data_IF_338258783471
#
_entry.id   IF_338258783471
#
_cell.length_a   1.000
_cell.length_b   1.000
_cell.length_c   1.000
_cell.angle_alpha   90.00
_cell.angle_beta   90.00
_cell.angle_gamma   90.00
#
_symmetry.space_group_name_H-M   'P 1'
#
loop_
_entity.id
_entity.type
_entity.pdbx_description
1 polymer ?
#
# COMPACT_ATOMS: atom_id res chain seq x y z
N UNK A 1 62.29 5.59 -22.77
CA UNK A 1 63.41 5.83 -21.11
C UNK A 1 62.43 5.95 -20.09
N UNK A 2 61.76 5.02 -19.26
CA UNK A 2 60.80 5.49 -18.30
C UNK A 2 59.53 6.50 -18.42
N UNK A 3 58.70 5.38 -17.85
CA UNK A 3 57.31 5.33 -17.16
C UNK A 3 57.18 5.55 -15.64
N UNK A 4 55.92 5.75 -15.19
CA UNK A 4 55.40 5.45 -13.96
C UNK A 4 54.32 6.58 -13.49
N UNK A 5 53.25 6.21 -14.21
CA UNK A 5 51.70 5.44 -12.86
C UNK A 5 51.44 6.90 -11.95
N UNK A 6 50.48 7.02 -11.57
CA UNK A 6 49.22 6.15 -11.70
C UNK A 6 47.73 7.09 -10.83
N UNK A 7 46.79 6.52 -11.19
CA UNK A 7 45.39 7.06 -10.21
C UNK A 7 44.54 7.66 -10.73
N UNK A 8 43.29 6.82 -11.41
CA UNK A 8 41.96 6.91 -10.79
C UNK A 8 41.61 7.58 -9.44
N UNK A 9 40.29 7.90 -9.28
CA UNK A 9 39.57 7.50 -8.76
C UNK A 9 38.29 7.69 -9.67
N UNK A 10 37.36 6.32 -9.89
CA UNK A 10 35.77 6.24 -10.38
C UNK A 10 34.71 7.49 -9.24
N UNK A 11 34.05 8.23 -10.29
CA UNK A 11 33.08 8.46 -9.67
C UNK A 11 31.66 8.24 -10.37
N UNK A 12 31.33 6.78 -9.67
CA UNK A 12 30.30 5.50 -10.22
C UNK A 12 28.99 6.62 -9.95
N UNK A 13 28.87 7.17 -10.79
CA UNK A 13 27.42 8.10 -10.90
C UNK A 13 26.33 6.42 -11.59
N UNK A 14 26.36 5.64 -10.58
CA UNK A 14 24.68 4.76 -10.67
C UNK A 14 23.89 5.70 -10.11
N UNK A 15 23.39 6.24 -10.58
CA UNK A 15 21.51 6.83 -10.65
C UNK A 15 21.23 4.51 -10.28
N UNK A 16 21.15 4.58 -9.57
CA UNK A 16 20.16 3.66 -9.59
C UNK A 16 19.10 3.76 -10.02
N UNK A 17 18.54 3.46 -11.19
CA UNK A 17 16.90 3.58 -11.50
C UNK A 17 16.70 2.31 -10.81
N UNK A 18 15.92 3.08 -9.79
CA UNK A 18 14.76 2.25 -9.23
C UNK A 18 13.76 2.01 -10.23
N UNK A 19 13.86 0.37 -10.78
CA UNK A 19 12.87 0.08 -11.74
C UNK A 19 11.40 -0.23 -11.27
N UNK A 20 10.69 0.44 -11.96
CA UNK A 20 9.28 0.30 -10.96
C UNK A 20 8.82 -1.15 -11.17
N UNK A 21 8.22 -1.55 -10.35
CA UNK A 21 7.74 -3.02 -10.06
C UNK A 21 6.62 -3.35 -10.95
N UNK A 22 6.50 -3.61 -12.12
CA UNK A 22 4.73 -4.10 -12.51
C UNK A 22 3.76 -4.88 -11.43
N UNK A 23 2.69 -4.58 -11.78
CA UNK A 23 1.51 -5.45 -10.98
C UNK A 23 1.95 -7.23 -10.74
N UNK A 24 2.18 -7.64 -12.20
CA UNK A 24 2.49 -9.52 -12.25
C UNK A 24 3.77 -9.49 -11.45
N UNK A 25 4.85 -8.02 -11.35
CA UNK A 25 5.90 -8.34 -10.98
C UNK A 25 5.97 -8.56 -8.88
N UNK A 26 4.86 -7.86 -8.89
CA UNK A 26 4.66 -7.47 -7.12
C UNK A 26 4.21 -8.74 -6.72
N UNK A 27 2.91 -8.95 -7.74
CA UNK A 27 2.27 -10.46 -7.05
C UNK A 27 2.93 -11.82 -7.57
N UNK A 28 4.43 -12.05 -8.20
CA UNK A 28 5.08 -12.93 -7.95
C UNK A 28 6.10 -12.99 -6.79
N UNK A 29 6.42 -11.45 -6.35
CA UNK A 29 7.22 -11.49 -5.31
C UNK A 29 5.92 -11.47 -4.05
N UNK A 30 4.85 -10.91 -3.78
CA UNK A 30 4.16 -11.26 -2.66
C UNK A 30 3.91 -12.67 -2.57
N UNK A 31 3.49 -13.82 -4.10
CA UNK A 31 3.27 -15.43 -3.78
C UNK A 31 4.62 -15.96 -3.19
N UNK A 32 5.78 -15.05 -3.85
CA UNK A 32 6.84 -16.00 -3.53
C UNK A 32 7.25 -15.98 -2.05
N UNK A 33 7.17 -15.10 -1.34
CA UNK A 33 7.07 -14.72 0.18
C UNK A 33 6.15 -15.53 0.89
N UNK A 34 5.21 -15.56 0.20
CA UNK A 34 4.33 -16.61 0.93
C UNK A 34 4.48 -18.39 1.17
N UNK A 35 5.26 -18.51 -0.26
CA UNK A 35 5.99 -20.09 -0.47
C UNK A 35 6.79 -20.12 0.68
N UNK A 36 8.06 -19.01 0.62
CA UNK A 36 8.79 -19.49 1.39
C UNK A 36 9.07 -19.36 3.16
N UNK A 37 8.42 -18.16 3.44
CA UNK A 37 8.21 -18.47 4.95
C UNK A 37 6.62 -17.56 5.30
N UNK A 38 5.54 -17.78 5.54
CA UNK A 38 4.65 -17.50 5.49
C UNK A 38 4.18 -16.24 6.47
N UNK A 39 4.43 -15.42 5.83
CA UNK A 39 3.96 -13.57 6.79
C UNK A 39 2.62 -12.97 6.32
N UNK A 40 2.37 -13.33 5.29
CA UNK A 40 0.94 -12.86 4.88
C UNK A 40 -0.16 -13.99 5.26
N UNK A 41 -0.13 -14.99 4.97
CA UNK A 41 -1.13 -16.05 5.49
C UNK A 41 -2.76 -16.46 6.41
N UNK A 42 -2.22 -15.16 7.78
CA UNK A 42 -3.10 -14.64 8.43
C UNK A 42 -3.43 -13.56 8.89
N UNK A 43 -2.86 -12.52 8.34
CA UNK A 43 -2.98 -11.48 9.22
C UNK A 43 -3.49 -9.91 8.95
N UNK A 44 -3.59 -9.64 10.06
CA UNK A 44 -4.83 -8.51 9.93
C UNK A 44 -4.54 -7.54 8.63
N UNK A 45 -5.72 -6.68 8.48
CA UNK A 45 -4.88 -5.69 6.86
C UNK A 45 -3.69 -4.76 6.96
N UNK A 46 -4.12 -4.11 7.98
CA UNK A 46 -2.82 -3.19 8.11
C UNK A 46 -1.13 -4.13 8.05
N UNK A 47 -1.10 -4.76 8.39
CA UNK A 47 0.09 -5.72 8.24
C UNK A 47 0.01 -6.40 6.94
N UNK A 48 -0.88 -6.50 5.85
CA UNK A 48 -0.96 -6.63 4.40
C UNK A 48 -0.17 -6.00 4.26
N UNK A 49 -1.06 -4.71 4.30
CA UNK A 49 -0.64 -3.51 3.79
C UNK A 49 0.89 -3.04 3.68
N UNK A 50 1.31 -2.93 4.92
CA UNK A 50 2.69 -2.61 5.33
C UNK A 50 3.51 -3.78 4.08
N UNK A 51 3.14 -5.11 4.22
CA UNK A 51 3.96 -5.95 3.54
C UNK A 51 4.04 -5.99 2.15
N UNK A 52 3.24 -5.55 1.67
CA UNK A 52 2.89 -5.26 0.23
C UNK A 52 3.82 -3.68 0.24
N UNK A 53 3.42 -2.96 0.82
CA UNK A 53 4.03 -1.51 0.41
C UNK A 53 5.90 -1.62 0.13
N UNK A 54 6.43 -2.69 1.33
CA UNK A 54 8.05 -3.29 1.56
C UNK A 54 8.46 -4.04 0.08
N UNK A 55 7.15 -4.89 -0.47
CA UNK A 55 7.19 -5.53 -1.52
C UNK A 55 7.63 -4.59 -3.14
N UNK A 56 6.65 -3.70 -3.00
CA UNK A 56 6.62 -2.51 -3.64
C UNK A 56 7.85 -1.87 -3.78
N UNK A 57 8.75 -2.16 -2.76
CA UNK A 57 9.85 -0.76 -2.34
C UNK A 57 9.83 0.08 -2.16
N UNK A 58 8.52 0.78 -1.80
CA UNK A 58 8.03 2.10 -1.46
C UNK A 58 8.38 2.46 -0.01
N UNK A 59 8.35 0.92 0.85
CA UNK A 59 9.00 1.58 2.64
C UNK A 59 10.29 0.48 2.64
N UNK A 60 10.92 0.83 3.21
CA UNK A 60 12.21 -0.03 3.72
C UNK A 60 11.82 -0.84 5.48
N UNK A 61 13.19 -0.99 5.70
CA UNK A 61 12.62 -2.70 6.37
C UNK A 61 12.04 -2.04 8.27
N UNK A 62 13.12 -0.71 7.86
CA UNK A 62 12.91 0.44 9.36
C UNK A 62 11.73 0.76 9.52
N UNK A 63 10.95 1.46 8.72
CA UNK A 63 10.00 2.09 8.20
C UNK A 63 8.44 1.20 8.81
N UNK A 64 8.81 -0.34 8.52
CA UNK A 64 7.94 -1.21 8.36
C UNK A 64 8.38 -1.51 9.87
N UNK A 65 8.92 -1.99 10.43
CA UNK A 65 9.53 -2.31 12.09
C UNK A 65 8.71 -0.89 13.04
N UNK A 66 8.97 -0.08 12.47
CA UNK A 66 8.29 0.89 13.39
C UNK A 66 6.49 1.20 12.89
N UNK A 67 6.06 0.74 11.88
CA UNK A 67 4.88 0.47 11.93
C UNK A 67 4.37 -0.31 12.78
N UNK A 68 4.72 -1.50 12.73
CA UNK A 68 4.53 -2.74 13.26
C UNK A 68 4.79 -2.68 14.97
N UNK A 69 5.86 -1.58 15.42
CA UNK A 69 5.77 -1.78 16.90
C UNK A 69 4.44 -0.61 17.36
N UNK A 70 4.11 0.11 16.24
CA UNK A 70 2.92 1.17 16.44
C UNK A 70 1.59 0.49 16.38
N UNK A 71 1.38 -0.98 16.06
CA UNK A 71 0.02 -1.65 15.96
C UNK A 71 -0.09 -2.64 16.92
N UNK A 72 0.74 -2.68 18.08
CA UNK A 72 0.90 -3.43 19.51
C UNK A 72 -0.60 -3.40 20.18
N UNK A 73 -1.53 -2.33 19.76
CA UNK A 73 -2.72 -2.42 20.28
C UNK A 73 -3.71 -2.18 19.34
N UNK A 74 -4.00 -2.83 17.45
CA UNK A 74 -5.02 -2.63 16.72
C UNK A 74 -5.40 -0.99 16.09
N UNK A 75 -4.01 -0.39 16.01
CA UNK A 75 -4.23 1.06 15.02
C UNK A 75 -3.93 2.06 16.56
N UNK A 76 -2.96 2.11 17.26
CA UNK A 76 -2.72 3.29 17.94
C UNK A 76 -2.35 4.74 17.84
N UNK A 77 -2.76 5.26 18.94
CA UNK A 77 -2.19 6.62 18.37
C UNK A 77 -1.29 6.73 17.59
N UNK A 78 -0.09 6.36 17.98
CA UNK A 78 1.24 6.32 17.18
C UNK A 78 1.02 6.12 15.88
N UNK A 79 0.28 5.15 15.85
CA UNK A 79 0.47 5.07 14.16
C UNK A 79 -0.75 5.61 13.50
N UNK A 80 -1.65 6.17 13.86
CA UNK A 80 -2.28 7.96 13.57
C UNK A 80 -1.35 8.43 13.32
N UNK A 81 -0.31 9.12 14.47
CA UNK A 81 0.74 10.02 14.04
C UNK A 81 1.67 9.93 12.93
N UNK A 82 2.03 8.66 13.12
CA UNK A 82 2.97 8.04 12.04
C UNK A 82 2.41 8.22 10.44
N UNK A 83 1.34 8.04 10.41
CA UNK A 83 0.66 8.20 9.01
C UNK A 83 -0.29 9.45 9.11
N UNK A 84 0.13 9.98 9.93
CA UNK A 84 -0.72 11.95 9.80
C UNK A 84 -2.28 11.74 9.72
N UNK A 85 -2.58 10.66 10.32
CA UNK A 85 -4.09 10.42 10.11
C UNK A 85 -4.80 11.29 11.49
N UNK A 86 -5.72 12.28 10.57
CA UNK A 86 -5.98 13.64 11.20
C UNK A 86 -6.99 14.35 10.56
N UNK A 87 -7.73 15.56 10.84
CA UNK A 87 -9.04 16.45 10.37
C UNK A 87 -8.69 16.42 9.10
N UNK A 88 -7.30 16.98 8.99
CA UNK A 88 -6.87 17.61 7.55
C UNK A 88 -6.46 16.91 6.83
N UNK A 89 -6.76 15.32 6.89
CA UNK A 89 -6.34 14.64 5.49
C UNK A 89 -7.45 13.49 5.95
N UNK A 90 -8.29 13.95 6.72
CA UNK A 90 -9.98 12.30 6.87
C UNK A 90 -10.65 13.26 5.91
N UNK A 91 -11.51 12.36 4.82
CA UNK A 91 -12.20 12.88 3.68
C UNK A 91 -13.54 11.90 3.84
N UNK A 92 -14.72 12.89 3.56
CA UNK A 92 -16.06 11.90 3.31
C UNK A 92 -16.25 11.19 1.88
N UNK A 93 -15.04 10.87 0.99
CA UNK A 93 -14.97 10.46 0.03
C UNK A 93 -13.59 10.02 -0.52
N UNK A 94 -13.51 9.07 -1.30
CA UNK A 94 -12.13 8.68 -1.87
C UNK A 94 -11.88 9.47 -2.91
N UNK A 95 -10.40 10.05 -2.24
CA UNK A 95 -9.93 11.10 -3.68
C UNK A 95 -8.51 10.54 -3.57
N UNK A 96 -8.50 9.80 -4.53
CA UNK A 96 -7.39 9.04 -4.87
C UNK A 96 -6.30 9.69 -6.00
N UNK A 97 -4.90 10.04 -5.72
CA UNK A 97 -3.66 10.63 -6.27
C UNK A 97 -3.36 9.80 -7.09
N UNK A 98 -3.58 9.79 -8.19
CA UNK A 98 -2.86 8.84 -9.54
C UNK A 98 -1.44 8.52 -9.18
N UNK A 99 -0.87 9.28 -8.45
CA UNK A 99 0.29 9.47 -9.06
C UNK A 99 1.11 8.93 -7.71
N UNK A 100 0.46 8.71 -6.76
CA UNK A 100 1.20 8.27 -5.76
C UNK A 100 1.17 6.82 -5.22
N UNK A 101 1.76 5.73 -4.73
CA UNK A 101 1.88 4.78 -4.27
C UNK A 101 1.59 5.15 -2.42
N UNK A 102 0.90 4.53 -1.73
CA UNK A 102 0.44 5.00 -0.54
C UNK A 102 -0.65 3.58 0.19
N UNK A 103 -1.16 4.21 1.80
CA UNK A 103 -1.46 3.88 2.47
C UNK A 103 -3.25 4.15 1.98
N UNK A 104 -4.57 3.46 2.31
CA UNK A 104 -5.76 4.28 2.76
C UNK A 104 -5.82 3.87 4.32
N UNK A 105 -6.65 4.23 4.95
CA UNK A 105 -6.45 4.06 6.33
C UNK A 105 -8.39 4.26 6.59
N UNK A 106 -9.22 3.77 6.66
CA UNK A 106 -10.26 4.06 7.04
C UNK A 106 -10.97 3.94 8.59
N UNK A 107 -11.94 4.61 8.39
CA UNK A 107 -12.21 5.54 9.55
C UNK A 107 -13.66 5.22 10.13
N UNK A 108 -13.98 4.43 10.87
CA UNK A 108 -15.36 4.23 11.32
C UNK A 108 -16.17 6.07 11.89
N UNK A 109 -17.47 6.19 12.14
CA UNK A 109 -17.82 7.43 13.05
C UNK A 109 -17.43 7.53 13.87
N UNK A 110 -17.13 6.23 14.52
CA UNK A 110 -16.71 6.38 16.16
C UNK A 110 -15.07 6.82 16.18
N UNK A 111 -14.66 7.15 15.28
CA UNK A 111 -13.13 7.28 14.89
C UNK A 111 -12.07 6.26 15.08
N UNK A 112 -12.84 4.86 15.04
CA UNK A 112 -11.82 3.87 14.83
C UNK A 112 -11.64 3.61 13.61
N UNK A 113 -10.35 3.12 13.47
CA UNK A 113 -9.63 2.65 12.29
C UNK A 113 -10.20 1.70 11.95
N UNK A 114 -10.79 0.61 11.02
CA UNK A 114 -11.24 -0.10 10.79
C UNK A 114 -10.77 -1.05 9.30
N UNK A 115 -9.87 -0.37 8.62
CA UNK A 115 -9.44 -1.24 6.99
C UNK A 115 -8.31 -0.68 7.18
N UNK A 116 -7.49 -1.09 6.77
CA UNK A 116 -6.19 -0.38 5.90
C UNK A 116 -5.97 -1.19 4.48
N UNK A 117 -5.78 -1.00 3.43
CA UNK A 117 -5.35 -1.20 1.94
C UNK A 117 -4.31 -0.02 1.80
N UNK A 118 -3.52 -0.66 0.93
CA UNK A 118 -2.24 -0.49 -0.42
C UNK A 118 -2.48 -0.07 -1.59
N UNK A 119 -2.52 1.13 -1.91
CA UNK A 119 -2.48 1.66 -2.81
C UNK A 119 -1.45 1.65 -3.98
N UNK A 120 -1.04 1.14 -4.99
CA UNK A 120 0.21 1.02 -5.91
C UNK A 120 -0.17 1.80 -7.21
N UNK A 121 0.35 3.35 -7.20
CA UNK A 121 0.63 3.64 -8.55
C UNK A 121 1.58 3.07 -9.38
N UNK A 122 1.29 3.28 -10.68
CA UNK A 122 2.29 2.82 -11.48
C UNK A 122 2.93 4.08 -12.28
N UNK A 123 4.14 3.90 -13.51
CA UNK A 123 4.09 5.39 -13.94
C UNK A 123 3.79 5.30 -15.58
N UNK A 124 2.30 4.63 -15.82
CA UNK A 124 1.58 4.22 -17.19
C UNK A 124 0.01 5.37 -16.21
N UNK A 125 0.01 5.58 -15.17
CA UNK A 125 -1.14 6.17 -14.34
C UNK A 125 -1.87 5.49 -13.89
N UNK A 126 -2.18 3.96 -13.90
CA UNK A 126 -2.61 3.30 -13.88
C UNK A 126 -2.43 2.96 -11.78
N UNK A 127 -3.20 2.77 -11.05
CA UNK A 127 -3.37 2.44 -10.04
C UNK A 127 -3.93 1.07 -9.53
N UNK A 128 -3.38 0.49 -8.96
CA UNK A 128 -4.22 -0.57 -8.37
C UNK A 128 -4.39 -0.81 -6.29
N UNK A 129 -5.60 -1.36 -6.37
CA UNK A 129 -5.50 -1.11 -4.44
C UNK A 129 -5.41 -2.74 -4.33
N UNK A 130 -4.83 -3.15 -3.36
CA UNK A 130 -4.74 -4.01 -2.79
C UNK A 130 -4.62 -4.09 -1.04
N UNK A 131 -5.33 -5.29 -1.10
CA UNK A 131 -6.13 -5.22 0.35
C UNK A 131 -6.33 -6.77 0.54
N UNK A 132 -6.91 -7.15 2.09
CA UNK A 132 -7.07 -8.52 2.62
C UNK A 132 -8.57 -8.00 3.96
N UNK A 133 -9.27 -9.16 3.82
CA UNK A 133 -10.22 -8.74 5.15
C UNK A 133 -11.09 -7.43 4.70
N UNK A 134 -11.81 -7.36 3.67
CA UNK A 134 -12.87 -6.69 3.60
C UNK A 134 -13.98 -6.78 3.05
N UNK A 135 -14.63 -7.95 2.98
CA UNK A 135 -16.22 -8.54 2.64
C UNK A 135 -16.90 -7.65 1.93
N UNK A 136 -17.32 -6.19 2.90
CA UNK A 136 -18.07 -5.17 2.45
C UNK A 136 -17.19 -4.29 1.10
N UNK A 137 -15.85 -4.21 1.34
CA UNK A 137 -15.78 -3.67 0.00
C UNK A 137 -15.93 -4.67 -1.29
N UNK A 138 -15.53 -5.69 -0.99
CA UNK A 138 -15.07 -6.78 -1.87
C UNK A 138 -16.43 -7.14 -2.73
N UNK A 139 -17.57 -6.93 -1.44
CA UNK A 139 -19.12 -7.23 -2.65
C UNK A 139 -19.64 -6.10 -2.97
N UNK A 140 -19.13 -4.64 -2.89
CA UNK A 140 -19.64 -3.60 -3.04
C UNK A 140 -18.67 -3.69 -4.88
N UNK A 141 -17.94 -3.90 -4.80
CA UNK A 141 -16.92 -4.13 -5.79
C UNK A 141 -17.09 -4.75 -6.59
N UNK A 142 -17.75 -5.85 -6.34
CA UNK A 142 -18.33 -7.12 -7.20
C UNK A 142 -19.54 -6.96 -7.92
N UNK A 143 -20.18 -5.74 -6.91
CA UNK A 143 -21.49 -5.62 -7.91
C UNK A 143 -21.86 -4.57 -8.73
N UNK A 144 -20.60 -3.68 -8.50
CA UNK A 144 -20.38 -2.82 -9.91
C UNK A 144 -19.44 -2.89 -10.69
N UNK A 145 -18.79 -3.45 -10.73
CA UNK A 145 -17.51 -4.03 -11.49
C UNK A 145 -17.76 -5.24 -12.13
N UNK A 146 -18.44 -5.90 -11.78
CA UNK A 146 -18.40 -7.76 -12.27
C UNK A 146 -17.60 -8.68 -11.61
N UNK A 147 -17.96 -9.48 -12.01
CA UNK A 147 -16.94 -10.86 -11.13
C UNK A 147 -15.41 -11.03 -11.26
N UNK A 148 -14.99 -10.11 -12.94
CA UNK A 148 -14.03 -9.98 -13.65
C UNK A 148 -13.01 -9.15 -13.28
N UNK A 149 -13.68 -7.97 -12.35
CA UNK A 149 -12.92 -6.96 -11.52
C UNK A 149 -11.81 -7.18 -10.89
N UNK A 150 -11.86 -8.29 -10.43
CA UNK A 150 -11.51 -8.43 -8.87
C UNK A 150 -9.94 -9.68 -8.90
N UNK A 151 -8.84 -9.43 -8.76
CA UNK A 151 -7.94 -10.52 -8.63
C UNK A 151 -7.50 -10.95 -7.48
N UNK A 152 -6.95 -12.12 -7.22
CA UNK A 152 -6.42 -12.18 -5.97
C UNK A 152 -4.88 -12.85 -6.61
N UNK A 153 -4.56 -12.92 -5.18
CA UNK A 153 -2.82 -13.32 -5.42
C UNK A 153 -2.81 -14.57 -5.11
N UNK A 154 -2.18 -15.11 -5.78
CA UNK A 154 -1.81 -16.66 -5.95
C UNK A 154 -1.61 -17.49 -4.63
N UNK A 155 -2.04 -17.82 -3.85
CA UNK A 155 -1.91 -18.98 -2.62
C UNK A 155 -2.06 -17.91 -1.24
N UNK A 156 -2.50 -16.44 -1.64
CA UNK A 156 -2.79 -15.57 -0.45
C UNK A 156 -4.29 -15.19 -0.51
N UNK A 157 -4.59 -14.97 0.71
CA UNK A 157 -6.20 -13.75 0.66
C UNK A 157 -5.79 -12.46 0.63
N UNK A 158 -4.90 -11.77 -0.69
CA UNK A 158 -4.63 -10.74 -1.12
C UNK A 158 -5.93 -10.42 -2.36
N UNK A 159 -6.63 -9.99 -1.96
CA UNK A 159 -7.25 -9.11 -3.21
C UNK A 159 -6.67 -8.01 -4.02
N UNK A 160 -6.87 -7.79 -5.52
CA UNK A 160 -6.27 -6.57 -5.80
C UNK A 160 -7.17 -6.76 -7.06
N UNK A 161 -7.14 -5.14 -7.34
CA UNK A 161 -8.15 -4.15 -8.30
C UNK A 161 -7.32 -3.31 -9.08
N UNK A 162 -7.79 -2.58 -10.10
CA UNK A 162 -7.69 -1.27 -10.90
C UNK A 162 -7.96 -0.43 -10.11
N UNK A 163 -7.84 0.79 -9.88
CA UNK A 163 -8.67 2.36 -9.23
C UNK A 163 -9.13 2.90 -10.46
N UNK A 164 -10.43 2.59 -10.89
CA UNK A 164 -11.12 2.82 -12.32
C UNK A 164 -12.32 3.80 -11.42
N UNK A 165 -12.81 4.72 -12.14
CA UNK A 165 -14.01 5.50 -11.99
C UNK A 165 -15.27 4.05 -11.11
N UNK A 166 -15.52 3.18 -11.93
CA UNK A 166 -16.50 2.30 -11.28
C UNK A 166 -16.20 1.90 -9.97
N UNK A 167 -14.30 1.57 -10.14
CA UNK A 167 -14.29 1.10 -7.97
C UNK A 167 -14.41 1.74 -7.59
N UNK A 168 -13.75 3.26 -7.64
CA UNK A 168 -13.66 4.49 -7.08
C UNK A 168 -15.34 4.43 -6.39
N UNK A 169 -16.22 4.75 -7.59
CA UNK A 169 -17.71 4.72 -6.96
C UNK A 169 -17.56 3.75 -6.07
N UNK A 170 -17.87 2.67 -6.33
CA UNK A 170 -17.95 1.39 -5.51
C UNK A 170 -17.75 1.60 -4.20
N UNK A 171 -16.20 2.00 -3.69
CA UNK A 171 -15.51 2.27 -2.36
C UNK A 171 -16.28 3.62 -1.80
N UNK A 172 -16.76 4.78 -2.44
CA UNK A 172 -17.16 5.77 -2.15
C UNK A 172 -18.60 5.44 -1.68
N UNK A 173 -19.48 4.27 -2.08
CA UNK A 173 -20.65 4.10 -1.64
C UNK A 173 -20.39 3.28 -0.62
N UNK A 174 -19.44 2.29 0.13
CA UNK A 174 -19.27 1.73 1.02
C UNK A 174 -19.11 2.74 2.25
N UNK A 175 -17.75 3.98 1.93
CA UNK A 175 -17.67 5.14 2.46
C UNK A 175 -19.20 5.72 3.47
N UNK A 176 -19.77 6.06 2.36
CA UNK A 176 -21.27 6.83 2.31
C UNK A 176 -22.04 5.73 3.46
N UNK A 177 -22.12 4.81 2.84
CA UNK A 177 -23.42 3.84 3.58
C UNK A 177 -23.25 3.31 4.86
N UNK A 178 -21.76 3.49 4.86
CA UNK A 178 -21.27 3.02 6.16
C UNK A 178 -20.77 4.01 7.55
N UNK A 179 -21.24 5.27 7.13
CA UNK A 179 -20.51 6.69 8.04
C UNK A 179 -19.08 6.34 8.15
N UNK A 180 -18.35 6.15 6.95
CA UNK A 180 -16.99 6.34 7.03
C UNK A 180 -16.29 7.74 6.56
N UNK A 181 -15.11 7.43 7.22
CA UNK A 181 -14.32 8.52 6.35
C UNK A 181 -13.26 7.41 6.00
N UNK A 182 -12.15 8.31 4.94
CA UNK A 182 -10.53 7.35 4.33
C UNK A 182 -9.61 8.77 4.66
N UNK A 183 -8.66 8.20 5.31
CA UNK A 183 -7.32 9.29 5.14
C UNK A 183 -6.26 8.69 3.87
N UNK A 184 -5.74 9.13 3.10
CA UNK A 184 -4.83 8.58 2.55
C UNK A 184 -3.04 8.88 2.55
N UNK A 185 -2.44 7.92 2.92
CA UNK A 185 -1.11 8.65 3.47
C UNK A 185 -0.23 8.01 2.52
N UNK A 186 0.51 9.13 1.70
CA UNK A 186 1.85 8.65 0.52
C UNK A 186 2.72 7.40 1.49
N UNK A 187 3.56 6.83 0.36
CA UNK A 187 4.53 5.80 0.95
C UNK A 187 5.67 6.87 1.16
N UNK A 188 5.80 8.21 0.59
CA UNK A 188 6.84 8.71 0.50
C UNK A 188 7.15 9.29 1.46
N UNK A 189 6.17 9.79 2.27
CA UNK A 189 6.05 10.50 3.63
C UNK A 189 6.19 9.96 4.63
N UNK A 190 6.63 8.66 4.69
CA UNK A 190 7.06 7.63 5.78
C UNK A 190 8.29 6.97 5.17
N UNK A 191 9.31 7.45 4.58
CA UNK A 191 10.78 7.12 4.02
C UNK A 191 11.83 8.08 5.32
N UNK A 192 11.35 8.61 5.81
CA UNK A 192 12.33 9.51 6.27
C UNK A 192 12.04 9.31 8.30
N UNK A 193 11.66 8.30 8.90
CA UNK A 193 11.14 7.95 10.35
C UNK A 193 12.58 7.34 10.98
N UNK A 194 13.69 8.61 10.96
CA UNK A 194 14.60 8.17 11.49
C UNK A 194 14.75 9.06 12.93
#
# INVERSE_FOLDING_TARGET
MKIFSACFPSINNRKENEKEISVDGLDKKIHSAIIKNHCISKSACHHTAIEIAMFDGKIGKETKSELYKSLENNYSQRYRDIMEIGENNINSSLVVDQKQSGFLNFIKQDGVLCHTAYLKASDNGSVEYYHTNSMTIDKEILDECGSNSMSLVSGSGITHYEMNPSSIAAINRVIASNNWSVSFTPASSLTDLN
#
